data_IF_635936193445
#
_entry.id   IF_635936193445
#
_cell.length_a   1.000
_cell.length_b   1.000
_cell.length_c   1.000
_cell.angle_alpha   90.00
_cell.angle_beta   90.00
_cell.angle_gamma   90.00
#
_symmetry.space_group_name_H-M   'P 1'
#
loop_
_entity.id
_entity.type
_entity.pdbx_description
1 polymer ?
#
# COMPACT_ATOMS: atom_id res chain seq x y z
N UNK A 1 -10.88 49.90 -0.06
CA UNK A 1 -11.41 49.81 -0.98
C UNK A 1 -11.92 47.98 -0.62
N UNK A 2 -12.98 47.87 -0.63
CA UNK A 2 -13.56 46.38 -0.43
C UNK A 2 -13.59 45.55 -2.20
N UNK A 3 -12.51 44.84 -1.72
CA UNK A 3 -12.34 43.68 -2.98
C UNK A 3 -13.78 42.53 -2.52
N UNK A 4 -15.13 42.60 -2.94
CA UNK A 4 -16.50 41.77 -2.69
C UNK A 4 -15.51 40.35 -3.93
N UNK A 5 -14.47 39.78 -2.64
CA UNK A 5 -14.30 38.26 -3.70
C UNK A 5 -15.56 37.40 -4.29
N UNK A 6 -15.72 37.75 -5.10
CA UNK A 6 -16.78 37.34 -5.93
C UNK A 6 -16.73 35.71 -5.36
N UNK A 7 -17.59 34.64 -4.78
CA UNK A 7 -17.68 33.39 -4.55
C UNK A 7 -17.62 32.66 -6.30
N UNK A 8 -16.95 31.24 -6.27
CA UNK A 8 -17.08 31.47 -7.82
C UNK A 8 -18.51 30.09 -7.74
N UNK A 9 -19.24 30.35 -8.42
CA UNK A 9 -20.19 30.25 -8.79
C UNK A 9 -20.37 28.39 -8.61
N UNK A 10 -21.00 27.80 -7.28
CA UNK A 10 -21.00 26.24 -7.12
C UNK A 10 -21.24 25.70 -8.56
N UNK A 11 -22.53 26.02 -9.15
CA UNK A 11 -22.33 25.27 -10.97
C UNK A 11 -21.32 25.10 -11.75
N UNK A 12 -20.03 25.95 -11.73
CA UNK A 12 -19.01 25.97 -11.89
C UNK A 12 -17.71 24.82 -11.32
N UNK A 13 -18.20 24.59 -10.23
CA UNK A 13 -17.17 23.72 -9.67
C UNK A 13 -17.46 21.95 -9.92
N UNK A 14 -18.66 21.74 -10.13
CA UNK A 14 -18.76 20.39 -10.36
C UNK A 14 -18.23 20.14 -11.74
N UNK A 15 -18.18 20.34 -13.10
CA UNK A 15 -17.68 20.22 -14.08
C UNK A 15 -16.69 19.45 -14.28
N UNK A 16 -15.27 19.86 -13.08
CA UNK A 16 -13.86 19.44 -13.61
C UNK A 16 -13.43 18.54 -12.57
N UNK A 17 -14.67 17.69 -12.07
CA UNK A 17 -13.84 16.65 -11.15
C UNK A 17 -13.86 15.42 -12.35
N UNK A 18 -12.24 15.15 -12.03
CA UNK A 18 -11.39 14.56 -12.74
C UNK A 18 -12.28 13.03 -12.87
N UNK A 19 -13.19 11.90 -13.77
CA UNK A 19 -13.65 11.15 -13.49
C UNK A 19 -12.94 10.06 -13.49
N UNK A 20 -12.81 8.69 -12.98
CA UNK A 20 -12.12 7.83 -12.46
C UNK A 20 -10.97 6.77 -13.74
N UNK A 21 -12.10 6.81 -14.80
CA UNK A 21 -11.09 6.85 -16.04
C UNK A 21 -10.39 7.25 -16.71
N UNK A 22 -10.64 9.20 -16.34
CA UNK A 22 -9.67 9.81 -17.17
C UNK A 22 -8.32 9.68 -16.00
N UNK A 23 -8.79 9.15 -14.95
CA UNK A 23 -7.10 9.00 -13.60
C UNK A 23 -6.47 7.72 -14.36
N UNK A 24 -7.06 6.94 -14.49
CA UNK A 24 -6.32 5.63 -15.06
C UNK A 24 -5.95 5.52 -16.33
N UNK A 25 -6.48 6.75 -17.24
CA UNK A 25 -5.92 7.01 -19.04
C UNK A 25 -4.56 7.35 -18.99
N UNK A 26 -4.85 8.52 -18.00
CA UNK A 26 -3.32 9.41 -17.57
C UNK A 26 -2.03 8.43 -16.92
N UNK A 27 -2.52 7.67 -16.44
CA UNK A 27 -1.38 6.37 -15.77
C UNK A 27 -1.05 5.58 -17.03
N UNK A 28 -1.81 5.34 -18.37
CA UNK A 28 -1.12 3.94 -18.86
C UNK A 28 -0.78 4.29 -19.77
N UNK A 29 -1.04 5.49 -20.22
CA UNK A 29 -0.12 6.87 -21.63
C UNK A 29 0.90 7.10 -21.23
N UNK A 30 1.38 7.17 -19.95
CA UNK A 30 2.92 7.15 -19.70
C UNK A 30 3.71 6.39 -20.46
N UNK A 31 4.61 6.58 -21.06
CA UNK A 31 5.65 6.21 -21.93
C UNK A 31 6.40 5.23 -21.24
N UNK A 32 6.82 5.76 -19.97
CA UNK A 32 7.82 5.06 -18.65
C UNK A 32 6.77 3.65 -18.30
N UNK A 33 5.49 4.06 -18.64
CA UNK A 33 4.66 2.49 -17.85
C UNK A 33 4.77 1.74 -18.95
N UNK A 34 4.63 2.33 -20.14
CA UNK A 34 4.47 1.21 -21.56
C UNK A 34 6.08 0.33 -21.36
N UNK A 35 6.89 1.20 -21.38
CA UNK A 35 8.76 0.89 -21.08
C UNK A 35 8.47 -0.35 -20.27
N UNK A 36 7.32 0.13 -18.82
CA UNK A 36 7.81 -1.54 -17.67
C UNK A 36 7.18 -2.49 -18.23
N UNK A 37 5.83 -1.84 -18.78
CA UNK A 37 4.81 -3.45 -19.64
C UNK A 37 5.79 -4.25 -20.06
N UNK A 38 6.54 -3.59 -21.10
CA UNK A 38 7.59 -4.13 -22.46
C UNK A 38 8.35 -5.33 -21.47
N UNK A 39 8.90 -4.50 -20.28
CA UNK A 39 10.28 -5.15 -19.80
C UNK A 39 9.26 -6.08 -18.96
N UNK A 40 8.44 -5.77 -18.72
CA UNK A 40 7.69 -6.95 -17.28
C UNK A 40 7.29 -8.34 -18.63
N UNK A 41 7.03 -7.93 -19.76
CA UNK A 41 6.71 -9.31 -20.83
C UNK A 41 8.03 -10.23 -20.65
N UNK A 42 9.20 -9.09 -21.08
CA UNK A 42 10.51 -9.81 -21.66
C UNK A 42 11.16 -10.64 -19.80
N UNK A 43 10.69 -10.12 -19.12
CA UNK A 43 11.25 -10.58 -17.77
C UNK A 43 10.38 -12.50 -17.07
N UNK A 44 8.88 -12.07 -17.72
CA UNK A 44 8.21 -12.93 -17.53
C UNK A 44 8.36 -14.27 -18.56
N UNK A 45 8.65 -13.83 -20.37
CA UNK A 45 9.26 -14.91 -20.87
C UNK A 45 10.47 -15.51 -20.42
N UNK A 46 11.54 -14.62 -19.60
CA UNK A 46 12.75 -15.19 -19.41
C UNK A 46 12.80 -15.75 -18.16
N UNK A 47 11.60 -15.58 -17.39
CA UNK A 47 11.52 -16.61 -16.30
C UNK A 47 10.69 -17.83 -16.63
N UNK A 48 10.03 -17.97 -17.00
CA UNK A 48 8.83 -18.95 -17.79
C UNK A 48 10.00 -19.97 -18.68
N UNK A 49 11.21 -19.55 -19.31
CA UNK A 49 12.15 -20.14 -19.43
C UNK A 49 13.13 -20.86 -19.45
N UNK A 50 13.35 -20.33 -18.07
CA UNK A 50 14.71 -20.91 -17.41
C UNK A 50 13.96 -21.45 -16.17
N UNK A 51 12.49 -21.46 -16.04
CA UNK A 51 11.92 -22.38 -14.69
C UNK A 51 11.45 -23.76 -15.82
N UNK A 52 11.65 -23.98 -17.43
CA UNK A 52 10.78 -25.00 -17.99
C UNK A 52 12.45 -25.82 -18.24
N UNK A 53 13.16 -24.87 -17.67
CA UNK A 53 15.16 -25.80 -17.77
C UNK A 53 15.25 -26.16 -16.82
N UNK A 54 14.50 -25.73 -15.59
CA UNK A 54 15.13 -26.20 -13.87
C UNK A 54 14.09 -27.48 -13.19
N UNK A 55 14.27 -28.36 -13.47
CA UNK A 55 13.76 -29.20 -13.08
C UNK A 55 13.81 -29.54 -11.27
N UNK A 56 15.21 -29.12 -11.12
CA UNK A 56 15.42 -29.64 -9.91
C UNK A 56 15.11 -28.25 -8.65
N UNK A 57 14.40 -27.26 -9.18
CA UNK A 57 13.83 -25.51 -8.65
C UNK A 57 15.53 -25.06 -8.26
N UNK A 58 16.39 -25.26 -8.52
CA UNK A 58 17.75 -24.75 -8.53
C UNK A 58 17.87 -23.24 -8.41
N UNK A 59 16.92 -22.37 -9.62
CA UNK A 59 16.78 -21.13 -9.83
C UNK A 59 15.47 -20.34 -9.82
N UNK A 60 15.46 -21.14 -7.99
CA UNK A 60 13.95 -19.89 -7.36
C UNK A 60 13.66 -19.13 -8.02
N UNK A 61 14.55 -18.16 -8.23
CA UNK A 61 14.16 -16.63 -8.49
C UNK A 61 13.17 -16.76 -10.18
N UNK A 62 13.43 -17.65 -10.89
CA UNK A 62 12.40 -17.69 -12.16
C UNK A 62 11.16 -17.39 -12.64
N UNK A 63 10.42 -18.42 -11.52
CA UNK A 63 9.25 -18.01 -11.54
C UNK A 63 9.27 -17.44 -10.25
N UNK A 64 9.11 -16.90 -9.04
CA UNK A 64 8.69 -15.41 -9.01
C UNK A 64 9.13 -14.07 -9.80
N UNK A 65 9.99 -14.17 -10.84
CA UNK A 65 10.16 -12.60 -11.04
C UNK A 65 9.24 -12.93 -12.41
N UNK A 66 8.84 -13.76 -13.13
CA UNK A 66 7.57 -14.06 -13.90
C UNK A 66 6.07 -13.79 -13.35
N UNK A 67 6.38 -13.97 -12.45
CA UNK A 67 4.73 -13.84 -11.25
C UNK A 67 5.12 -12.10 -11.01
N UNK A 68 6.20 -11.48 -10.36
CA UNK A 68 6.29 -10.60 -10.10
C UNK A 68 6.48 -9.23 -11.25
N UNK A 69 6.71 -9.59 -12.32
CA UNK A 69 6.94 -8.67 -13.19
C UNK A 69 5.95 -7.49 -13.46
N UNK A 70 4.47 -8.03 -13.64
CA UNK A 70 3.15 -7.48 -13.79
C UNK A 70 3.06 -5.96 -12.30
N UNK A 71 3.93 -6.04 -11.22
CA UNK A 71 4.14 -5.27 -10.08
C UNK A 71 4.86 -3.67 -10.59
N UNK A 72 6.06 -3.64 -11.81
CA UNK A 72 6.68 -2.79 -12.05
C UNK A 72 6.11 -1.79 -12.32
N UNK A 73 5.04 -2.14 -13.44
CA UNK A 73 4.05 -0.83 -14.01
C UNK A 73 3.42 -0.24 -12.86
N UNK A 74 2.83 -0.90 -12.39
CA UNK A 74 2.11 -0.62 -10.62
C UNK A 74 2.66 0.44 -10.06
N UNK A 75 3.94 -0.17 -9.87
CA UNK A 75 4.48 1.08 -8.52
C UNK A 75 4.84 2.11 -9.34
N UNK A 76 5.59 1.73 -10.61
CA UNK A 76 5.52 3.24 -11.25
C UNK A 76 4.55 4.03 -11.83
N UNK A 77 3.04 3.13 -11.69
CA UNK A 77 1.99 4.41 -11.39
C UNK A 77 1.46 4.82 -10.56
N UNK A 78 1.91 4.58 -8.98
CA UNK A 78 2.09 4.50 -7.84
C UNK A 78 2.76 6.21 -7.93
N UNK A 79 4.46 5.60 -7.36
CA UNK A 79 5.18 6.61 -7.33
C UNK A 79 5.03 8.23 -8.25
N UNK A 80 4.40 8.08 -9.37
CA UNK A 80 4.18 9.34 -10.10
C UNK A 80 3.37 9.84 -9.52
N UNK A 81 2.49 9.29 -8.73
CA UNK A 81 1.97 10.65 -7.92
C UNK A 81 2.08 11.44 -6.99
N UNK A 82 3.27 11.29 -6.71
CA UNK A 82 4.28 11.83 -5.60
C UNK A 82 4.49 13.49 -6.61
N UNK A 83 4.95 13.37 -8.13
CA UNK A 83 5.48 14.30 -8.44
C UNK A 83 4.10 15.24 -9.26
N UNK A 84 3.23 14.43 -9.81
CA UNK A 84 1.99 15.10 -10.03
C UNK A 84 1.35 15.47 -9.64
N UNK A 85 1.00 17.06 -9.86
CA UNK A 85 0.37 18.28 -9.56
C UNK A 85 -0.96 17.43 -8.92
N UNK A 86 -1.60 16.78 -8.24
CA UNK A 86 -2.58 15.65 -8.59
C UNK A 86 -3.51 16.89 -7.21
N UNK A 87 -4.62 17.27 -6.93
CA UNK A 87 -4.96 17.60 -6.11
C UNK A 87 -5.44 17.24 -5.12
N UNK A 88 -4.87 17.84 -3.09
CA UNK A 88 -4.50 16.77 -2.76
C UNK A 88 -6.05 16.01 -2.35
N UNK A 89 -7.29 16.05 -2.22
CA UNK A 89 -8.29 15.60 -2.18
C UNK A 89 -8.44 14.15 -2.86
N UNK A 90 -8.21 14.26 -3.83
CA UNK A 90 -7.93 12.96 -4.87
C UNK A 90 -6.75 12.36 -4.79
N UNK A 91 -5.87 12.83 -3.91
CA UNK A 91 -4.56 11.79 -3.75
C UNK A 91 -4.36 10.23 -3.68
N UNK A 92 -5.11 10.50 -2.36
CA UNK A 92 -4.74 8.85 -1.92
C UNK A 92 -6.17 7.89 -2.56
N UNK A 93 -7.02 8.06 -3.42
CA UNK A 93 -8.33 8.01 -3.87
C UNK A 93 -7.57 7.73 -4.95
N UNK A 94 -6.89 8.50 -6.26
CA UNK A 94 -6.30 8.31 -7.00
C UNK A 94 -4.92 6.58 -6.97
N UNK A 95 -4.10 6.83 -5.93
CA UNK A 95 -3.35 5.64 -5.28
C UNK A 95 -3.92 4.68 -5.22
N UNK A 96 -4.95 4.52 -4.19
CA UNK A 96 -5.59 2.94 -3.98
C UNK A 96 -6.33 2.60 -5.72
N UNK A 97 -7.33 3.19 -6.26
CA UNK A 97 -7.81 3.23 -7.75
C UNK A 97 -6.60 2.75 -8.26
N UNK A 98 -5.50 3.32 -8.85
CA UNK A 98 -4.44 2.91 -9.54
C UNK A 98 -3.67 1.45 -9.00
N UNK A 99 -3.52 1.06 -7.40
CA UNK A 99 -3.04 0.07 -7.07
C UNK A 99 -4.02 -1.08 -7.39
N UNK A 100 -5.33 -0.81 -7.95
CA UNK A 100 -6.48 -1.82 -8.26
C UNK A 100 -6.55 -2.17 -9.73
N UNK A 101 -6.50 -0.94 -10.35
CA UNK A 101 -6.53 -0.65 -11.96
C UNK A 101 -5.71 -1.21 -13.13
N UNK A 102 -4.58 -0.56 -12.45
CA UNK A 102 -3.01 -0.58 -13.22
C UNK A 102 -2.89 -1.92 -13.15
N UNK A 103 -2.96 -2.75 -12.26
CA UNK A 103 -2.28 -4.01 -12.37
C UNK A 103 -3.06 -5.01 -13.64
N UNK A 104 -4.60 -4.72 -13.47
CA UNK A 104 -5.66 -5.40 -14.82
C UNK A 104 -4.46 -5.33 -16.33
N UNK A 105 -4.44 -4.26 -16.31
CA UNK A 105 -3.61 -3.39 -17.44
C UNK A 105 -2.21 -3.80 -17.54
N UNK A 106 -1.43 -4.53 -16.78
CA UNK A 106 0.06 -4.68 -16.82
C UNK A 106 0.22 -6.34 -17.29
N UNK A 107 -0.70 -7.00 -16.54
CA UNK A 107 -1.28 -8.73 -15.58
C UNK A 107 -1.72 -8.51 -17.88
N UNK A 108 -2.69 -8.21 -18.40
CA UNK A 108 -3.19 -8.94 -19.72
C UNK A 108 -1.96 -9.11 -21.06
N UNK A 109 -1.08 -8.27 -21.10
CA UNK A 109 0.22 -8.25 -22.18
C UNK A 109 0.68 -9.19 -21.31
N UNK A 110 1.65 -9.18 -20.16
CA UNK A 110 2.23 -10.27 -20.18
C UNK A 110 2.04 -11.61 -19.51
N UNK A 111 0.37 -11.95 -19.27
CA UNK A 111 -0.17 -12.85 -19.23
C UNK A 111 -0.38 -13.60 -20.75
N UNK A 112 -0.88 -12.64 -21.57
CA UNK A 112 -0.25 -13.28 -23.11
C UNK A 112 0.99 -13.50 -24.02
N UNK A 113 1.81 -12.94 -23.07
CA UNK A 113 3.37 -12.99 -23.59
C UNK A 113 3.93 -14.44 -22.89
N UNK A 114 3.31 -14.85 -21.77
CA UNK A 114 3.27 -15.49 -20.58
C UNK A 114 2.85 -17.59 -21.41
N UNK A 115 1.45 -16.96 -21.65
CA UNK A 115 0.81 -18.04 -22.74
C UNK A 115 1.57 -18.60 -23.96
N UNK A 116 2.07 -17.30 -24.99
CA UNK A 116 2.97 -17.35 -26.12
C UNK A 116 4.23 -18.11 -26.02
N UNK A 117 5.13 -17.82 -24.80
CA UNK A 117 6.60 -18.36 -24.08
C UNK A 117 6.18 -19.72 -23.99
N UNK A 118 5.02 -20.36 -23.09
CA UNK A 118 4.47 -21.74 -22.79
C UNK A 118 4.68 -22.71 -24.46
N UNK A 119 3.49 -21.63 -25.39
CA UNK A 119 3.12 -22.32 -26.54
C UNK A 119 4.21 -22.61 -27.52
N UNK A 120 5.74 -21.91 -27.13
CA UNK A 120 6.69 -22.40 -27.99
C UNK A 120 7.26 -23.47 -27.98
N UNK A 121 7.24 -24.36 -29.34
CA UNK A 121 8.13 -25.30 -29.52
C UNK A 121 9.15 -26.11 -28.71
N UNK A 122 9.99 -24.92 -28.39
CA UNK A 122 11.26 -25.12 -27.33
C UNK A 122 11.03 -25.22 -26.19
N UNK A 123 10.09 -24.52 -25.76
CA UNK A 123 9.86 -24.34 -23.96
C UNK A 123 9.72 -25.41 -23.93
N UNK A 124 7.99 -25.58 -24.65
CA UNK A 124 7.20 -26.97 -24.97
C UNK A 124 7.65 -27.68 -24.57
N UNK A 125 8.79 -28.33 -25.25
CA UNK A 125 9.35 -29.75 -25.22
C UNK A 125 10.32 -29.72 -24.17
N UNK A 126 11.17 -28.74 -23.85
CA UNK A 126 11.88 -28.69 -22.73
C UNK A 126 10.88 -29.15 -21.25
N UNK A 127 9.41 -28.81 -21.23
CA UNK A 127 8.71 -28.84 -19.96
C UNK A 127 8.31 -30.38 -20.50
N UNK A 128 8.16 -30.82 -20.88
CA UNK A 128 7.97 -32.18 -21.65
C UNK A 128 8.82 -32.65 -20.96
N UNK A 129 10.12 -32.97 -21.44
CA UNK A 129 11.18 -33.65 -21.23
C UNK A 129 11.40 -33.84 -19.46
N UNK A 130 11.39 -31.95 -18.98
CA UNK A 130 11.57 -32.28 -18.03
C UNK A 130 10.49 -32.75 -16.57
N UNK A 131 8.93 -32.78 -17.00
CA UNK A 131 7.84 -33.19 -16.08
C UNK A 131 7.81 -34.53 -15.46
N UNK A 132 8.32 -35.50 -16.45
CA UNK A 132 8.22 -37.30 -16.25
C UNK A 132 9.21 -37.70 -15.11
N UNK A 133 10.58 -36.97 -14.51
CA UNK A 133 11.02 -37.34 -14.05
C UNK A 133 10.94 -37.07 -12.07
N UNK A 134 11.19 -38.27 -11.18
CA UNK A 134 11.40 -37.90 -10.05
C UNK A 134 12.32 -36.57 -9.11
N UNK A 135 11.48 -35.36 -9.92
CA UNK A 135 11.92 -34.26 -9.78
C UNK A 135 11.53 -33.34 -8.59
N UNK A 136 12.22 -32.65 -7.69
CA UNK A 136 11.86 -32.24 -6.17
C UNK A 136 10.75 -31.11 -6.13
N UNK A 137 10.14 -31.25 -4.78
CA UNK A 137 8.79 -29.96 -4.57
C UNK A 137 8.72 -29.05 -4.66
N UNK A 138 9.94 -28.56 -5.84
CA UNK A 138 10.42 -27.06 -6.06
C UNK A 138 10.02 -26.81 -7.91
N UNK A 139 9.93 -27.50 -8.59
CA UNK A 139 9.35 -27.72 -10.17
C UNK A 139 7.99 -27.09 -10.44
N UNK A 140 8.05 -26.00 -10.83
CA UNK A 140 6.43 -24.95 -11.01
C UNK A 140 5.27 -25.94 -12.26
N UNK A 141 6.18 -26.92 -13.16
CA UNK A 141 5.39 -27.45 -14.67
C UNK A 141 5.52 -29.06 -13.96
N UNK A 142 5.15 -29.21 -12.68
CA UNK A 142 5.09 -30.46 -12.24
C UNK A 142 3.71 -31.45 -13.15
N UNK A 143 3.97 -32.45 -13.19
CA UNK A 143 2.09 -33.32 -13.42
C UNK A 143 1.45 -33.36 -12.40
N UNK A 144 1.94 -32.37 -10.89
CA UNK A 144 0.52 -32.56 -10.04
C UNK A 144 -0.14 -31.34 -10.49
N UNK A 145 0.89 -30.28 -10.75
CA UNK A 145 0.20 -28.51 -11.03
C UNK A 145 -0.66 -28.52 -12.13
N UNK A 146 -0.93 -29.53 -12.79
CA UNK A 146 -1.79 -29.41 -13.95
C UNK A 146 -1.29 -29.21 -15.34
N UNK A 147 -2.43 -29.15 -16.44
CA UNK A 147 -1.20 -28.38 -17.13
C UNK A 147 -0.47 -26.79 -17.47
N UNK A 148 0.74 -26.85 -18.12
CA UNK A 148 1.70 -25.98 -18.37
C UNK A 148 0.77 -24.52 -18.64
N UNK A 149 -0.16 -24.48 -19.23
CA UNK A 149 -1.06 -23.12 -19.48
C UNK A 149 -1.79 -22.77 -18.14
N UNK A 150 -2.49 -23.84 -17.37
CA UNK A 150 -3.03 -23.80 -16.38
C UNK A 150 -2.28 -22.86 -15.17
N UNK A 151 -0.70 -24.01 -15.04
CA UNK A 151 0.54 -23.08 -14.43
C UNK A 151 0.45 -21.51 -14.45
N UNK A 152 0.77 -20.99 -15.77
CA UNK A 152 0.75 -19.79 -16.78
C UNK A 152 -0.42 -18.61 -16.10
N UNK A 153 -1.34 -19.21 -16.51
CA UNK A 153 -2.72 -18.64 -16.04
C UNK A 153 -3.14 -17.79 -14.25
N UNK A 154 -2.75 -19.91 -13.75
CA UNK A 154 -3.04 -19.23 -12.67
C UNK A 154 -1.62 -18.08 -11.62
N UNK A 155 -0.35 -18.67 -12.44
CA UNK A 155 0.54 -17.69 -11.87
C UNK A 155 0.78 -16.11 -12.49
N UNK A 156 1.24 -15.99 -13.75
CA UNK A 156 1.06 -14.87 -14.14
C UNK A 156 -0.15 -14.11 -14.29
N UNK A 157 -1.16 -14.42 -14.64
CA UNK A 157 -2.25 -13.97 -14.21
C UNK A 157 -3.24 -13.80 -13.24
N UNK A 158 -3.31 -14.64 -12.24
CA UNK A 158 -4.04 -14.74 -10.56
C UNK A 158 -2.96 -13.75 -9.96
N UNK A 159 -1.76 -14.79 -9.77
CA UNK A 159 -1.14 -14.37 -8.84
C UNK A 159 0.02 -13.21 -9.48
N UNK A 160 0.06 -13.01 -10.08
CA UNK A 160 0.70 -11.23 -11.11
C UNK A 160 -0.28 -10.14 -10.40
N UNK A 161 -1.58 -10.11 -10.90
CA UNK A 161 -2.57 -9.40 -10.80
C UNK A 161 -2.70 -9.28 -8.83
N UNK A 162 -2.62 -10.38 -8.44
CA UNK A 162 -2.76 -10.10 -6.91
C UNK A 162 -1.06 -9.75 -6.57
N UNK A 163 -0.06 -9.74 -6.87
CA UNK A 163 0.87 -9.14 -6.57
C UNK A 163 0.98 -7.31 -6.93
N UNK A 164 1.17 -7.08 -7.88
CA UNK A 164 0.41 -5.90 -9.25
C UNK A 164 -0.30 -5.47 -7.86
N UNK A 165 -1.32 -5.34 -6.94
CA UNK A 165 -2.10 -4.93 -6.02
C UNK A 165 -1.38 -5.10 -4.53
N UNK A 166 -0.68 -6.27 -4.45
CA UNK A 166 0.15 -5.80 -3.32
C UNK A 166 1.41 -4.81 -3.26
N UNK A 167 1.97 -4.83 -4.46
CA UNK A 167 3.12 -3.55 -4.73
C UNK A 167 2.58 -2.56 -4.33
N UNK A 168 1.36 -2.00 -5.65
CA UNK A 168 0.46 -0.78 -5.18
C UNK A 168 0.44 -0.22 -4.01
N UNK A 169 0.00 -1.48 -2.77
CA UNK A 169 -0.06 -1.64 -1.91
C UNK A 169 1.10 -1.30 -0.51
N UNK A 170 1.51 -1.50 -0.97
CA UNK A 170 3.07 -1.50 -0.18
C UNK A 170 3.53 -0.17 -0.41
N UNK A 171 3.88 0.33 -2.31
CA UNK A 171 4.18 1.67 -2.24
C UNK A 171 3.79 2.83 -1.09
N UNK A 172 1.89 2.36 -1.11
CA UNK A 172 1.24 3.31 -1.00
C UNK A 172 1.79 3.73 0.91
N UNK A 173 2.19 2.19 1.09
CA UNK A 173 2.24 2.39 2.83
C UNK A 173 3.91 2.32 2.93
N UNK A 174 4.62 2.18 2.31
CA UNK A 174 6.10 2.59 3.27
C UNK A 174 6.88 3.41 1.79
N UNK A 175 6.13 4.53 1.03
CA UNK A 175 6.98 4.96 -0.10
C UNK A 175 5.72 6.87 0.37
N UNK A 176 4.67 6.05 -0.21
CA UNK A 176 3.44 7.67 -0.35
C UNK A 176 2.75 8.04 0.68
N UNK A 177 2.69 7.39 1.65
CA UNK A 177 2.33 8.06 2.91
C UNK A 177 3.15 8.50 3.59
N UNK A 178 4.58 7.80 3.81
CA UNK A 178 5.59 8.86 4.54
C UNK A 178 6.39 9.68 3.74
N UNK A 179 6.50 9.55 2.36
CA UNK A 179 7.02 11.14 1.50
C UNK A 179 5.65 11.97 1.74
N UNK A 180 4.77 12.02 2.01
CA UNK A 180 3.62 12.73 2.66
C UNK A 180 3.74 13.34 3.73
N UNK A 181 3.81 12.20 5.10
CA UNK A 181 3.73 12.75 6.26
C UNK A 181 4.77 13.36 6.73
N UNK A 182 6.18 13.26 6.51
CA UNK A 182 7.22 13.40 6.52
C UNK A 182 7.08 15.23 5.74
N UNK A 183 7.00 14.95 4.29
CA UNK A 183 7.30 16.11 3.83
C UNK A 183 6.76 16.98 2.87
N UNK A 184 5.41 17.04 3.28
CA UNK A 184 4.39 18.04 3.36
C UNK A 184 2.94 17.65 4.47
N UNK A 185 3.69 17.91 5.88
CA UNK A 185 2.55 17.00 6.63
C UNK A 185 0.80 18.23 6.51
N UNK A 186 1.05 19.24 6.38
CA UNK A 186 -0.11 20.36 5.71
C UNK A 186 -0.86 19.26 4.86
N UNK A 187 -0.62 18.91 3.72
CA UNK A 187 -1.32 18.71 2.86
C UNK A 187 -1.53 17.51 3.13
N UNK A 188 -1.00 16.57 3.61
CA UNK A 188 -1.58 14.87 4.64
C UNK A 188 -2.76 15.49 5.16
N UNK A 189 -2.82 16.55 6.74
CA UNK A 189 -3.38 16.28 7.25
C UNK A 189 -4.53 16.51 6.91
N UNK A 190 -4.98 18.00 5.79
CA UNK A 190 -6.13 17.95 4.87
C UNK A 190 -6.65 16.27 4.06
N UNK A 191 -5.94 15.63 3.76
CA UNK A 191 -6.08 14.45 2.50
C UNK A 191 -7.12 13.47 3.99
N UNK A 192 -6.58 13.99 4.94
CA UNK A 192 -6.97 13.19 6.42
C UNK A 192 -8.54 13.99 6.88
N UNK A 193 -8.76 14.96 6.49
CA UNK A 193 -9.70 15.86 7.11
C UNK A 193 -9.66 16.19 8.37
N UNK A 194 -8.34 16.63 8.80
CA UNK A 194 -7.81 17.39 10.14
C UNK A 194 -8.26 18.84 9.70
N UNK A 195 -8.80 19.69 10.94
CA UNK A 195 -8.76 20.64 10.90
C UNK A 195 -7.53 21.52 10.62
N UNK A 196 -7.28 22.62 9.51
CA UNK A 196 -7.06 23.84 8.89
C UNK A 196 -5.76 24.39 9.80
N UNK A 197 -6.37 24.61 11.01
CA UNK A 197 -5.93 25.94 12.03
C UNK A 197 -4.33 26.15 12.42
N UNK A 198 -3.59 26.81 12.19
CA UNK A 198 -2.39 27.18 12.34
C UNK A 198 -2.33 26.79 13.92
N UNK A 199 -3.14 26.72 14.83
CA UNK A 199 -3.25 26.25 16.21
C UNK A 199 -3.01 24.53 15.96
N UNK A 200 -3.23 24.23 15.39
CA UNK A 200 -3.34 22.37 15.02
C UNK A 200 -2.14 22.07 14.11
N UNK A 201 -1.63 22.94 13.34
CA UNK A 201 -0.54 22.94 12.18
C UNK A 201 0.43 21.36 12.78
N UNK A 202 1.21 22.24 14.00
CA UNK A 202 2.04 21.11 14.87
C UNK A 202 1.92 19.83 15.11
N UNK A 203 0.49 19.87 15.94
CA UNK A 203 -0.10 18.49 16.58
C UNK A 203 -0.54 17.56 15.46
N UNK A 204 -1.02 18.25 14.27
CA UNK A 204 -1.30 17.48 12.86
C UNK A 204 -0.28 16.86 12.26
N UNK A 205 0.83 17.82 12.29
CA UNK A 205 2.12 17.10 12.00
C UNK A 205 2.41 15.70 12.56
N UNK A 206 2.57 16.10 14.25
CA UNK A 206 2.84 14.43 14.40
C UNK A 206 1.81 13.82 14.55
N UNK A 207 0.96 13.62 14.52
CA UNK A 207 -0.02 13.08 14.28
C UNK A 207 -0.15 12.31 12.70
N UNK A 208 0.37 12.90 11.65
CA UNK A 208 0.74 12.50 10.66
C UNK A 208 1.72 11.50 10.59
N UNK A 209 2.49 12.02 11.07
CA UNK A 209 3.80 11.12 11.26
C UNK A 209 3.71 9.92 11.67
N UNK A 210 3.48 9.98 13.20
CA UNK A 210 2.76 8.54 13.59
C UNK A 210 1.92 7.31 12.95
N UNK A 211 1.24 8.50 12.65
CA UNK A 211 -0.06 7.55 11.70
C UNK A 211 0.86 6.54 10.35
N UNK A 212 1.50 7.47 9.88
CA UNK A 212 2.46 7.30 8.64
C UNK A 212 3.47 5.33 9.13
N UNK A 213 3.81 5.80 10.48
CA UNK A 213 5.05 4.98 11.00
C UNK A 213 4.27 3.58 11.53
N UNK A 214 3.02 3.97 12.20
CA UNK A 214 1.83 2.88 12.55
C UNK A 214 1.43 1.89 11.40
N UNK A 215 1.28 2.53 10.43
CA UNK A 215 0.78 1.72 8.96
C UNK A 215 1.50 1.20 8.59
N UNK A 216 2.59 1.86 8.44
CA UNK A 216 4.36 0.60 8.30
C UNK A 216 3.99 -0.16 9.41
N UNK A 217 4.52 -0.14 10.58
CA UNK A 217 4.42 -1.15 11.78
C UNK A 217 3.52 -2.27 11.51
N UNK A 218 1.83 -2.01 10.87
CA UNK A 218 0.95 -2.77 10.66
C UNK A 218 1.51 -3.82 9.67
N UNK A 219 2.20 -3.57 8.36
CA UNK A 219 2.49 -4.31 7.54
C UNK A 219 3.56 -4.76 7.32
N UNK A 220 4.52 -3.96 8.22
CA UNK A 220 6.15 -4.89 8.32
C UNK A 220 6.18 -5.81 9.85
N UNK A 221 5.84 -5.67 10.73
CA UNK A 221 5.82 -6.77 11.76
C UNK A 221 4.92 -7.87 11.49
N UNK A 222 4.14 -8.42 10.88
CA UNK A 222 3.58 -9.73 10.48
C UNK A 222 4.57 -10.28 9.25
N UNK A 223 5.13 -9.61 8.31
CA UNK A 223 5.74 -10.20 7.39
C UNK A 223 7.64 -10.56 7.86
N UNK A 224 8.05 -9.44 9.27
CA UNK A 224 8.68 -10.22 9.44
C UNK A 224 8.97 -11.26 10.37
N UNK A 225 7.64 -11.65 11.08
CA UNK A 225 7.04 -12.98 12.34
C UNK A 225 7.28 -13.95 11.33
N UNK A 226 6.08 -13.38 10.16
CA UNK A 226 6.25 -15.04 8.92
C UNK A 226 7.42 -15.24 8.16
N UNK A 227 8.14 -14.29 8.05
CA UNK A 227 9.54 -14.39 6.64
C UNK A 227 10.13 -15.08 8.12
N UNK A 228 10.29 -14.48 9.15
CA UNK A 228 11.52 -15.01 10.12
C UNK A 228 11.27 -16.21 10.34
N UNK A 229 10.08 -16.71 10.85
CA UNK A 229 9.82 -17.95 11.23
C UNK A 229 10.13 -18.94 10.23
N UNK A 230 9.68 -19.22 8.88
CA UNK A 230 10.00 -19.71 7.72
C UNK A 230 11.57 -19.88 7.86
N UNK A 231 12.76 -19.04 8.13
CA UNK A 231 13.87 -18.92 7.39
C UNK A 231 15.18 -19.19 9.14
N UNK A 232 13.98 -18.76 10.20
CA UNK A 232 14.84 -18.99 11.16
C UNK A 232 15.25 -20.33 11.87
N UNK A 233 16.40 -20.29 12.49
CA UNK A 233 16.97 -21.66 13.27
C UNK A 233 16.25 -21.83 14.34
N UNK A 234 16.50 -20.82 15.35
CA UNK A 234 15.64 -21.55 16.50
C UNK A 234 14.32 -21.98 16.37
N UNK A 235 14.03 -23.05 17.19
CA UNK A 235 12.51 -23.79 17.36
C UNK A 235 12.09 -22.86 18.23
N UNK A 236 12.31 -22.20 19.00
CA UNK A 236 11.81 -20.97 19.82
C UNK A 236 11.88 -19.30 19.87
N UNK A 237 11.24 -18.99 20.19
CA UNK A 237 11.64 -17.15 20.33
C UNK A 237 12.76 -16.76 20.72
N UNK A 238 13.19 -17.71 21.99
CA UNK A 238 14.42 -17.76 23.38
C UNK A 238 15.29 -17.79 22.59
N UNK A 239 15.63 -19.07 21.62
CA UNK A 239 16.52 -19.42 20.86
C UNK A 239 17.08 -18.71 19.67
N UNK A 240 15.87 -17.86 18.86
CA UNK A 240 15.76 -16.75 18.10
C UNK A 240 16.94 -15.63 18.19
N UNK A 241 16.69 -15.38 19.38
CA UNK A 241 16.88 -14.15 20.06
C UNK A 241 18.49 -14.41 20.68
N UNK A 242 19.00 -15.58 21.41
CA UNK A 242 20.28 -16.01 21.46
C UNK A 242 21.03 -15.63 19.97
N UNK A 243 20.45 -16.48 18.93
CA UNK A 243 20.98 -16.92 17.16
C UNK A 243 21.22 -14.64 17.36
N UNK A 244 20.22 -14.03 17.07
CA UNK A 244 20.11 -12.60 16.84
C UNK A 244 21.53 -12.31 17.23
N UNK A 245 21.49 -11.98 19.13
CA UNK A 245 22.82 -11.71 18.93
C UNK A 245 24.52 -12.94 18.89
N UNK A 246 24.36 -13.62 18.54
CA UNK A 246 25.29 -14.00 18.14
C UNK A 246 25.83 -13.52 16.68
N UNK A 247 25.27 -13.27 15.95
CA UNK A 247 25.24 -12.59 14.21
C UNK A 247 26.83 -11.34 14.21
N UNK A 248 27.61 -11.12 15.22
CA UNK A 248 28.63 -10.55 15.45
C UNK A 248 29.98 -11.36 15.82
N UNK A 249 29.48 -12.72 15.97
CA UNK A 249 30.30 -13.60 16.07
C UNK A 249 30.32 -14.69 15.25
N UNK A 250 29.34 -15.06 14.85
CA UNK A 250 28.75 -16.24 13.40
C UNK A 250 29.66 -15.95 12.65
N UNK A 251 30.07 -17.17 11.82
CA UNK A 251 31.20 -16.99 10.34
C UNK A 251 30.15 -16.66 9.09
N UNK A 252 28.69 -16.83 9.36
CA UNK A 252 27.60 -17.25 7.95
C UNK A 252 26.16 -15.84 8.94
N UNK A 253 26.16 -14.86 8.73
CA UNK A 253 25.53 -13.75 9.29
C UNK A 253 24.31 -13.65 8.27
N UNK A 254 24.34 -14.24 7.05
CA UNK A 254 23.19 -14.71 6.28
C UNK A 254 22.19 -15.59 6.35
N UNK A 255 22.85 -16.73 7.35
CA UNK A 255 22.21 -17.69 7.90
C UNK A 255 20.84 -17.44 9.00
N UNK A 256 21.36 -16.37 9.53
CA UNK A 256 20.74 -15.76 10.55
C UNK A 256 19.72 -14.44 10.29
N UNK A 257 19.19 -14.43 9.07
CA UNK A 257 18.32 -13.69 8.50
C UNK A 257 17.10 -13.25 9.18
N UNK A 258 16.80 -15.26 9.42
CA UNK A 258 15.40 -15.29 9.84
C UNK A 258 15.03 -15.24 10.95
N UNK A 259 16.22 -15.72 11.71
CA UNK A 259 16.24 -14.95 13.31
C UNK A 259 15.72 -13.55 13.76
N UNK A 260 17.08 -12.99 13.14
CA UNK A 260 16.57 -11.62 13.43
C UNK A 260 15.43 -10.85 12.52
N UNK A 261 15.21 -11.52 11.20
CA UNK A 261 13.46 -10.27 11.19
C UNK A 261 12.65 -10.91 12.25
N UNK A 262 12.78 -12.67 12.28
CA UNK A 262 11.57 -13.18 13.45
C UNK A 262 11.55 -11.96 15.04
N UNK A 263 12.39 -12.11 15.29
CA UNK A 263 13.07 -11.29 16.87
C UNK A 263 12.28 -10.39 16.94
N UNK A 264 13.00 -9.60 15.98
CA UNK A 264 12.72 -8.08 15.39
C UNK A 264 11.13 -7.96 15.87
N UNK A 265 10.35 -8.46 14.18
CA UNK A 265 8.78 -8.53 14.53
C UNK A 265 8.20 -8.64 16.09
N UNK A 266 8.88 -9.40 16.69
CA UNK A 266 8.35 -9.90 18.09
C UNK A 266 8.31 -8.78 18.85
N UNK A 267 9.54 -8.13 19.30
CA UNK A 267 9.96 -6.55 19.96
C UNK A 267 9.17 -6.05 19.53
N UNK A 268 9.10 -5.63 18.17
CA UNK A 268 8.11 -4.54 17.62
C UNK A 268 6.48 -3.95 18.25
N UNK A 269 5.98 -5.12 18.66
CA UNK A 269 4.66 -5.65 19.27
C UNK A 269 4.59 -4.92 20.02
N UNK A 270 5.28 -5.29 21.44
CA UNK A 270 5.35 -4.66 23.12
C UNK A 270 5.97 -3.04 23.15
N UNK A 271 6.68 -2.64 21.99
CA UNK A 271 7.06 -1.65 21.35
C UNK A 271 6.41 -0.40 21.23
N UNK A 272 5.50 -1.08 20.18
CA UNK A 272 4.02 -0.44 19.37
C UNK A 272 2.67 -0.37 20.47
N UNK A 273 2.69 -1.22 21.19
CA UNK A 273 1.82 -0.87 22.45
C UNK A 273 2.17 -0.02 23.12
N UNK A 274 3.10 0.18 23.88
CA UNK A 274 3.81 1.21 24.93
C UNK A 274 3.67 2.48 24.08
N UNK A 275 4.11 2.36 22.53
CA UNK A 275 4.27 3.91 22.10
C UNK A 275 2.93 4.61 21.74
N UNK A 276 1.27 3.54 21.53
CA UNK A 276 0.50 3.90 21.74
C UNK A 276 -0.50 4.14 22.98
N UNK A 277 -0.03 3.74 23.88
CA UNK A 277 -0.22 3.69 25.68
C UNK A 277 0.34 5.37 25.61
N UNK A 278 1.16 5.63 25.35
CA UNK A 278 2.27 6.72 25.61
C UNK A 278 1.65 8.04 24.85
N UNK A 279 1.35 7.75 23.72
CA UNK A 279 0.52 8.65 22.84
C UNK A 279 -1.00 8.91 23.37
N UNK A 280 -1.93 8.17 24.13
CA UNK A 280 -2.58 8.40 24.62
C UNK A 280 -2.98 9.21 25.40
N UNK A 281 -1.67 9.19 26.47
CA UNK A 281 -1.24 9.77 27.66
C UNK A 281 -1.01 11.39 28.09
N UNK A 282 0.03 11.56 26.49
CA UNK A 282 0.09 12.78 25.70
C UNK A 282 -1.44 13.56 25.13
N UNK A 283 -1.76 13.17 24.24
CA UNK A 283 -2.98 13.40 23.31
C UNK A 283 -4.00 13.89 24.56
N UNK A 284 -4.27 14.93 25.32
CA UNK A 284 -5.26 15.62 25.76
C UNK A 284 -6.10 16.10 24.92
N UNK A 285 -7.35 15.54 24.40
CA UNK A 285 -8.35 16.36 23.63
C UNK A 285 -8.74 17.45 24.05
N UNK A 286 -8.27 18.87 23.90
CA UNK A 286 -8.81 19.82 24.35
C UNK A 286 -10.38 19.79 23.54
N UNK A 287 -11.14 18.83 24.69
CA UNK A 287 -13.06 19.04 24.14
C UNK A 287 -13.23 20.29 23.35
N UNK A 288 -13.82 19.87 21.89
CA UNK A 288 -14.04 20.67 20.89
C UNK A 288 -15.21 21.37 21.69
N UNK A 289 -15.67 22.62 21.76
CA UNK A 289 -16.63 23.00 22.30
C UNK A 289 -17.73 22.93 20.94
N UNK A 290 -19.14 21.92 21.09
CA UNK A 290 -19.55 22.01 19.67
C UNK A 290 -19.98 23.27 19.36
N UNK A 291 -19.39 23.95 18.01
CA UNK A 291 -19.51 25.26 17.30
C UNK A 291 -21.00 25.21 16.93
N UNK A 292 -21.75 24.47 16.96
CA UNK A 292 -23.11 24.31 17.22
C UNK A 292 -23.65 24.83 18.36
N UNK A 293 -24.48 26.07 18.89
CA UNK A 293 -25.25 25.89 20.23
C UNK A 293 -26.49 24.91 20.28
N UNK A 294 -26.03 24.33 20.66
CA UNK A 294 -27.35 23.15 21.13
C UNK A 294 -28.26 23.94 21.38
N UNK A 295 -29.63 24.04 20.06
CA UNK A 295 -30.70 24.59 20.27
C UNK A 295 -31.45 25.10 21.85
N UNK A 296 -30.85 23.69 22.81
CA UNK A 296 -30.97 23.59 24.17
C UNK A 296 -31.57 24.49 25.02
N UNK A 297 -29.87 25.13 24.51
CA UNK A 297 -29.17 25.94 25.49
C UNK A 297 -29.99 27.66 25.07
N UNK A 298 -29.58 27.65 23.88
CA UNK A 298 -30.62 29.07 23.71
C UNK A 298 -32.20 29.05 23.85
N UNK A 299 -33.09 28.02 23.71
CA UNK A 299 -34.56 28.12 23.96
C UNK A 299 -33.92 28.57 25.69
N UNK A 300 -33.76 27.96 26.40
CA UNK A 300 -33.72 28.17 27.95
C UNK A 300 -32.97 29.66 27.89
N UNK A 301 -32.23 30.09 27.61
CA UNK A 301 -31.87 31.74 27.83
C UNK A 301 -32.55 32.82 27.48
N UNK A 302 -33.41 32.04 26.22
CA UNK A 302 -34.48 33.16 25.92
C UNK A 302 -35.99 33.12 26.74
N UNK A 303 -36.48 31.70 26.75
CA UNK A 303 -37.75 31.79 27.99
C UNK A 303 -37.72 32.66 29.56
N UNK A 304 -35.76 32.70 29.82
CA UNK A 304 -35.33 33.10 31.26
C UNK A 304 -35.80 34.83 31.17
N UNK A 305 -35.74 35.04 29.95
CA UNK A 305 -35.30 36.75 29.85
C UNK A 305 -36.96 37.12 29.87
N UNK A 306 -38.00 36.46 29.31
CA UNK A 306 -39.50 36.59 29.23
C UNK A 306 -40.18 36.72 30.62
N UNK A 307 -39.44 37.67 31.58
CA UNK A 307 -40.16 38.13 33.21
C UNK A 307 -41.59 39.06 32.59
N UNK A 308 -42.58 38.52 33.20
CA UNK A 308 -43.84 39.25 32.69
C UNK A 308 -43.79 40.60 32.82
N UNK A 309 -42.61 40.98 33.82
CA UNK A 309 -42.83 42.51 34.79
C UNK A 309 -43.00 43.29 33.68
N UNK A 310 -42.15 43.33 32.07
CA UNK A 310 -42.32 44.43 31.13
C UNK A 310 -43.00 44.37 30.21
N UNK A 311 -44.31 43.66 30.24
CA UNK A 311 -45.07 44.24 29.07
C UNK A 311 -46.32 45.17 29.21
N UNK A 312 -46.47 45.96 30.65
CA UNK A 312 -47.53 47.04 30.35
C UNK A 312 -46.76 48.22 30.83
N UNK A 313 -45.36 48.56 29.77
CA UNK A 313 -45.45 50.04 30.03
C UNK A 313 -45.41 50.90 28.41
N UNK A 314 -45.90 49.81 27.13
CA UNK A 314 -46.09 50.04 26.41
C UNK A 314 -47.35 50.77 25.50
N UNK A 315 -48.28 50.38 26.07
CA UNK A 315 -49.86 51.33 25.74
C UNK A 315 -49.94 52.34 26.79
N UNK A 316 -50.13 53.55 26.41
CA UNK A 316 -50.22 55.21 26.57
C UNK A 316 -49.57 56.10 25.46
#
# INVERSE_FOLDING_TARGET
MNQQESFPDPESAEKDVPTAGSLIKLAVRDNVFILLVVLSCIITGLGIWVAAGDPHGKQGWSMPAAILAPALPVAWSIVQLLWNDTKPELFIGSAFLRSVAVPFFSVVPTLFFAVVTVLLPVVNRTIEETRYGEYGTHYYFSVRDGSPLQVVIAGTGVLGYAAGVLAGLLIIVFVLLPTMAFGNPKKFAQVNQLEPGEEHAKSNAVASKALSVFLMLTFLIPTLIVFGKEHARGYTLGEAIKYTFSVFSYPYPSELVGDIAWTTGAVLIPIGVVAVVVAKFFQKPKAHRPAFPTLEGDIQAESLNESPANRTRNEK
#
